data_IF_665468767730
#
_entry.id   IF_665468767730
#
_cell.length_a   1.000
_cell.length_b   1.000
_cell.length_c   1.000
_cell.angle_alpha   90.00
_cell.angle_beta   90.00
_cell.angle_gamma   90.00
#
_symmetry.space_group_name_H-M   'P 1'
#
loop_
_entity.id
_entity.type
_entity.pdbx_description
1 polymer ?
#
# COMPACT_ATOMS: atom_id res chain seq x y z
N UNK A 1 29.62 -24.25 30.58
CA UNK A 1 28.01 -23.68 29.89
C UNK A 1 27.54 -24.46 28.65
N UNK A 2 26.65 -24.37 28.57
CA UNK A 2 25.70 -24.91 27.58
C UNK A 2 25.97 -23.74 26.64
N UNK A 3 25.89 -24.31 25.26
CA UNK A 3 25.96 -23.67 24.02
C UNK A 3 24.60 -23.66 23.14
N UNK A 4 24.08 -22.30 23.07
CA UNK A 4 22.99 -22.50 21.60
C UNK A 4 23.57 -22.59 20.63
N UNK A 5 22.77 -22.94 19.59
CA UNK A 5 23.69 -23.18 18.18
C UNK A 5 22.19 -22.35 17.26
N UNK A 6 22.38 -21.73 16.80
CA UNK A 6 21.10 -21.30 15.66
C UNK A 6 22.00 -21.32 14.40
N UNK A 7 21.25 -21.86 13.62
CA UNK A 7 21.69 -22.25 12.18
C UNK A 7 20.28 -21.91 11.51
N UNK A 8 20.55 -20.69 9.77
CA UNK A 8 19.66 -20.58 8.85
C UNK A 8 20.84 -20.69 7.36
N UNK A 9 20.15 -20.12 6.57
CA UNK A 9 20.71 -20.10 4.77
C UNK A 9 22.35 -18.77 5.14
N UNK A 10 23.41 -19.27 4.65
CA UNK A 10 23.98 -18.35 5.05
C UNK A 10 23.90 -16.76 4.66
N UNK A 11 22.80 -16.24 3.60
CA UNK A 11 22.55 -15.07 3.20
C UNK A 11 21.78 -14.55 4.38
N UNK A 12 20.78 -15.13 4.66
CA UNK A 12 20.31 -15.08 6.25
C UNK A 12 20.64 -14.62 7.15
N UNK A 13 21.41 -15.52 7.70
CA UNK A 13 22.65 -15.20 8.63
C UNK A 13 23.90 -13.99 8.74
N UNK A 14 24.21 -13.59 7.46
CA UNK A 14 24.92 -12.69 7.00
C UNK A 14 24.22 -11.15 7.27
N UNK A 15 23.07 -11.43 6.94
CA UNK A 15 22.18 -10.05 7.29
C UNK A 15 21.86 -9.94 8.89
N UNK A 16 21.84 -10.90 9.25
CA UNK A 16 22.13 -10.48 10.82
C UNK A 16 22.74 -10.45 11.86
N UNK A 17 24.11 -10.49 11.00
CA UNK A 17 25.25 -10.98 12.06
C UNK A 17 25.71 -9.49 12.14
N UNK A 18 25.75 -8.50 11.91
CA UNK A 18 25.91 -6.76 12.56
C UNK A 18 25.24 -6.73 13.96
N UNK A 19 23.54 -6.97 13.54
CA UNK A 19 22.73 -6.97 14.88
C UNK A 19 23.40 -7.41 15.93
N UNK A 20 23.53 -8.90 15.55
CA UNK A 20 23.85 -9.96 16.90
C UNK A 20 25.42 -9.73 17.36
N UNK A 21 26.07 -9.65 17.02
CA UNK A 21 27.57 -9.34 17.18
C UNK A 21 27.72 -7.61 17.75
N UNK A 22 26.74 -7.03 17.78
CA UNK A 22 26.55 -5.74 18.74
C UNK A 22 25.89 -6.25 19.86
N UNK A 23 24.86 -7.19 20.02
CA UNK A 23 24.36 -7.74 21.26
C UNK A 23 25.28 -8.75 21.86
N UNK A 24 25.70 -9.44 21.52
CA UNK A 24 26.27 -10.63 21.57
C UNK A 24 27.75 -10.64 21.08
N UNK A 25 28.59 -9.87 22.70
CA UNK A 25 30.43 -10.02 22.21
C UNK A 25 31.29 -11.05 21.82
N UNK A 26 30.52 -12.18 22.43
CA UNK A 26 30.99 -13.52 22.92
C UNK A 26 30.77 -14.52 22.05
N UNK A 27 29.52 -13.97 20.88
CA UNK A 27 29.14 -14.64 19.49
C UNK A 27 30.06 -15.50 18.73
N UNK A 28 30.39 -16.75 18.08
CA UNK A 28 31.03 -17.28 17.65
C UNK A 28 30.40 -17.95 16.55
N UNK A 29 30.68 -17.92 14.67
CA UNK A 29 30.29 -18.04 13.93
C UNK A 29 30.85 -19.32 13.22
N UNK A 30 30.47 -19.60 12.54
CA UNK A 30 30.60 -21.27 11.52
C UNK A 30 30.22 -21.13 10.71
N UNK A 31 30.66 -21.49 9.43
CA UNK A 31 29.81 -21.60 8.04
C UNK A 31 30.34 -23.31 7.37
N UNK A 32 28.99 -23.68 7.13
CA UNK A 32 29.24 -25.45 6.65
C UNK A 32 28.50 -25.31 5.40
N UNK A 33 28.62 -25.48 4.22
CA UNK A 33 28.15 -25.42 2.85
C UNK A 33 27.05 -24.26 2.76
N UNK A 34 25.94 -24.10 2.68
CA UNK A 34 25.01 -23.37 2.58
C UNK A 34 24.36 -23.02 4.00
N UNK A 35 24.51 -23.22 4.70
CA UNK A 35 24.19 -22.80 6.33
C UNK A 35 25.22 -22.00 6.98
N UNK A 36 24.76 -21.47 7.67
CA UNK A 36 25.62 -20.67 8.97
C UNK A 36 25.41 -20.77 10.03
N UNK A 37 25.91 -21.01 11.44
CA UNK A 37 25.87 -21.29 12.63
C UNK A 37 26.60 -20.33 13.26
N UNK A 38 25.89 -19.60 14.33
CA UNK A 38 25.90 -19.01 15.58
C UNK A 38 25.67 -19.46 16.91
N UNK A 39 27.04 -19.78 17.66
CA UNK A 39 26.77 -20.52 18.70
C UNK A 39 27.34 -18.96 19.94
N UNK A 40 26.10 -19.14 20.98
CA UNK A 40 25.90 -18.49 21.74
C UNK A 40 26.22 -18.70 23.47
N UNK A 41 26.99 -18.28 23.95
CA UNK A 41 27.01 -19.25 25.19
C UNK A 41 25.78 -18.88 26.21
N UNK A 42 24.81 -19.71 26.69
CA UNK A 42 24.40 -19.83 27.42
C UNK A 42 24.49 -19.69 28.86
N UNK A 43 24.03 -19.02 29.50
CA UNK A 43 24.44 -18.58 31.01
C UNK A 43 23.44 -19.36 32.29
N UNK A 44 23.79 -20.11 33.35
CA UNK A 44 22.65 -20.39 33.93
C UNK A 44 21.65 -19.65 34.62
N UNK A 45 21.53 -18.68 34.24
CA UNK A 45 21.00 -17.65 34.84
C UNK A 45 19.96 -16.99 33.80
N UNK A 46 18.48 -17.20 34.35
CA UNK A 46 17.32 -16.86 33.49
C UNK A 46 17.40 -15.41 33.13
N UNK A 47 17.86 -14.45 33.29
CA UNK A 47 18.16 -13.36 32.45
C UNK A 47 18.72 -13.57 31.47
N UNK A 48 19.98 -14.42 31.20
CA UNK A 48 20.74 -14.48 29.93
C UNK A 48 19.89 -15.05 28.85
N UNK A 49 18.80 -16.05 29.42
CA UNK A 49 17.97 -16.77 28.34
C UNK A 49 17.03 -15.73 27.51
N UNK A 50 16.64 -14.88 28.72
CA UNK A 50 15.14 -13.28 28.24
C UNK A 50 15.75 -12.72 27.33
N UNK A 51 17.33 -12.19 27.59
CA UNK A 51 17.54 -11.64 26.63
C UNK A 51 17.95 -12.21 24.80
N UNK A 52 18.64 -13.49 25.03
CA UNK A 52 18.53 -13.84 23.92
C UNK A 52 17.44 -14.16 23.17
N UNK A 53 16.30 -14.43 23.63
CA UNK A 53 14.71 -13.94 23.35
C UNK A 53 14.48 -13.31 23.06
N UNK A 54 14.28 -12.14 23.59
CA UNK A 54 14.07 -10.94 23.31
C UNK A 54 14.79 -10.35 21.62
N UNK A 55 15.97 -10.45 21.86
CA UNK A 55 16.79 -9.99 20.96
C UNK A 55 16.30 -10.82 19.61
N UNK A 56 16.25 -12.14 19.38
CA UNK A 56 15.73 -13.53 18.58
C UNK A 56 14.69 -12.60 17.86
N UNK A 57 12.93 -12.27 18.82
CA UNK A 57 12.06 -12.18 18.39
C UNK A 57 12.26 -10.49 17.80
N UNK A 58 12.69 -9.73 18.82
CA UNK A 58 12.96 -8.50 17.54
C UNK A 58 13.49 -8.58 16.44
N UNK A 59 14.46 -9.69 16.27
CA UNK A 59 15.51 -9.36 14.70
C UNK A 59 14.51 -9.93 14.06
N UNK A 60 13.70 -11.16 14.30
CA UNK A 60 12.62 -11.39 14.09
C UNK A 60 11.74 -10.81 12.92
N UNK A 61 11.09 -10.00 14.12
CA UNK A 61 10.18 -9.30 13.21
C UNK A 61 10.62 -7.96 12.89
N UNK A 62 11.74 -7.42 13.08
CA UNK A 62 12.47 -6.32 12.10
C UNK A 62 13.20 -6.93 10.67
N UNK A 63 14.30 -7.05 11.15
CA UNK A 63 15.51 -7.12 10.04
C UNK A 63 14.77 -8.32 9.06
N UNK A 64 14.62 -10.12 9.69
CA UNK A 64 14.11 -11.01 8.90
C UNK A 64 12.96 -11.14 8.08
N UNK A 65 11.54 -10.19 8.98
CA UNK A 65 10.46 -10.34 8.52
C UNK A 65 11.28 -9.50 6.71
N UNK A 66 11.71 -8.17 6.96
CA UNK A 66 11.95 -7.83 5.75
C UNK A 66 12.81 -8.66 4.55
N UNK A 67 13.66 -9.12 5.02
CA UNK A 67 14.58 -10.35 4.20
C UNK A 67 13.61 -11.45 3.09
N UNK A 68 12.70 -11.78 4.06
CA UNK A 68 11.85 -12.40 3.91
C UNK A 68 10.97 -12.19 2.63
N UNK A 69 10.11 -11.10 3.00
CA UNK A 69 9.34 -10.34 2.20
C UNK A 69 10.05 -9.98 1.10
N UNK A 70 11.22 -9.32 0.93
CA UNK A 70 11.98 -9.21 -0.35
C UNK A 70 12.15 -10.70 -1.03
N UNK A 71 12.95 -11.03 -0.41
CA UNK A 71 12.58 -13.17 -1.09
C UNK A 71 11.80 -13.67 -1.50
N UNK A 72 10.33 -13.36 -0.78
CA UNK A 72 8.72 -13.93 -1.28
C UNK A 72 8.64 -13.48 -2.62
N UNK A 73 8.32 -12.04 -2.60
CA UNK A 73 8.24 -11.80 -3.61
C UNK A 73 9.29 -11.84 -5.03
N UNK A 74 10.59 -11.77 -5.12
CA UNK A 74 11.59 -12.16 -5.84
C UNK A 74 11.26 -13.71 -6.37
N UNK A 75 10.52 -14.71 -5.31
CA UNK A 75 10.36 -16.02 -5.85
C UNK A 75 9.20 -16.01 -6.47
N UNK A 76 8.07 -16.04 -5.89
CA UNK A 76 6.39 -15.86 -6.44
C UNK A 76 6.28 -14.49 -7.57
N UNK A 77 6.83 -13.56 -7.83
CA UNK A 77 6.43 -12.20 -8.26
C UNK A 77 7.26 -11.76 -9.21
N UNK A 78 8.54 -13.22 -9.70
CA UNK A 78 9.50 -12.47 -10.36
C UNK A 78 9.21 -12.21 -11.67
N UNK A 79 8.18 -11.84 -12.50
CA UNK A 79 7.80 -10.73 -13.51
C UNK A 79 7.96 -9.24 -13.27
N UNK A 80 7.84 -8.90 -12.35
CA UNK A 80 8.12 -7.58 -11.85
C UNK A 80 9.54 -7.34 -11.90
N UNK A 81 9.66 -6.11 -12.62
CA UNK A 81 10.84 -5.55 -13.07
C UNK A 81 11.63 -4.92 -11.40
N UNK A 82 12.44 -4.12 -11.55
CA UNK A 82 13.18 -4.10 -10.12
C UNK A 82 12.83 -2.83 -9.47
N UNK A 83 12.18 -2.19 -10.35
CA UNK A 83 11.93 -0.44 -9.54
C UNK A 83 10.25 -0.88 -9.26
N UNK A 84 9.72 -1.79 -10.42
CA UNK A 84 8.14 -2.38 -9.45
C UNK A 84 8.28 -3.26 -8.15
N UNK A 85 9.56 -4.06 -8.27
CA UNK A 85 9.66 -4.73 -6.81
C UNK A 85 10.29 -3.63 -5.66
N UNK A 86 10.72 -2.69 -5.75
CA UNK A 86 10.98 -1.78 -5.06
C UNK A 86 9.57 -1.09 -4.92
N UNK A 87 8.83 -0.43 -5.39
CA UNK A 87 7.52 0.17 -5.28
C UNK A 87 6.55 -0.90 -4.15
N UNK A 88 6.49 -2.13 -4.76
CA UNK A 88 5.73 -3.11 -3.97
C UNK A 88 6.41 -3.29 -2.18
N UNK A 89 7.89 -3.66 -2.49
CA UNK A 89 8.17 -3.47 -0.98
C UNK A 89 8.21 -2.71 -0.06
N UNK A 90 8.18 -0.90 -1.05
CA UNK A 90 7.78 -0.12 0.25
C UNK A 90 6.72 -0.76 1.01
N UNK A 91 5.27 -0.96 -0.02
CA UNK A 91 3.94 -0.94 0.31
C UNK A 91 4.16 -1.67 1.42
N UNK A 92 4.43 -3.14 1.01
CA UNK A 92 4.29 -4.12 2.42
C UNK A 92 5.45 -4.22 3.74
N UNK A 93 6.45 -2.94 3.71
CA UNK A 93 7.12 -2.59 4.79
C UNK A 93 5.49 -2.07 5.95
N UNK A 94 4.85 -0.83 4.67
CA UNK A 94 4.26 -0.31 5.72
C UNK A 94 3.00 -0.82 6.17
N UNK A 95 2.54 -2.30 5.74
CA UNK A 95 1.52 -2.94 6.23
C UNK A 95 2.49 -3.79 6.68
N UNK A 96 3.47 -4.26 7.20
CA UNK A 96 4.70 -5.46 8.08
C UNK A 96 4.18 -4.08 9.66
N UNK A 97 4.85 -2.90 9.49
CA UNK A 97 4.56 -1.77 9.99
C UNK A 97 3.09 -1.53 11.28
N UNK A 98 2.47 -2.09 10.81
CA UNK A 98 1.03 -1.76 11.44
C UNK A 98 0.42 -2.83 11.71
N UNK A 99 1.82 -4.24 11.42
CA UNK A 99 1.39 -5.25 12.58
C UNK A 99 1.15 -5.31 13.99
N UNK A 100 0.08 -6.19 14.38
CA UNK A 100 -0.21 -6.35 15.69
C UNK A 100 0.70 -7.02 16.59
N UNK A 101 0.79 -6.32 18.15
CA UNK A 101 1.40 -6.54 18.99
C UNK A 101 1.41 -8.20 19.26
N UNK A 102 0.36 -8.68 19.09
CA UNK A 102 -0.63 -10.39 19.33
C UNK A 102 0.94 -11.13 18.76
N UNK A 103 0.98 -10.59 17.27
CA UNK A 103 2.06 -11.53 16.40
C UNK A 103 3.10 -11.44 17.03
N UNK A 104 4.32 -10.98 17.73
CA UNK A 104 5.51 -10.42 18.08
C UNK A 104 5.05 -11.34 19.56
N UNK A 105 4.23 -11.46 20.44
CA UNK A 105 3.87 -12.24 21.33
C UNK A 105 4.32 -13.62 20.95
N UNK A 106 3.88 -14.46 20.46
CA UNK A 106 3.45 -15.35 19.15
C UNK A 106 4.77 -16.03 19.00
N UNK A 107 5.29 -14.84 18.46
CA UNK A 107 6.74 -15.55 17.93
C UNK A 107 7.77 -15.72 19.13
N UNK A 108 7.70 -14.71 19.95
CA UNK A 108 8.41 -14.76 21.37
C UNK A 108 8.07 -15.88 22.02
N UNK A 109 7.02 -16.13 22.24
CA UNK A 109 6.36 -17.08 23.11
C UNK A 109 6.57 -18.49 22.59
N UNK A 110 6.44 -18.84 21.13
CA UNK A 110 6.62 -19.65 20.45
C UNK A 110 8.42 -20.51 20.74
N UNK A 111 9.32 -19.30 20.29
CA UNK A 111 10.98 -19.66 20.53
C UNK A 111 11.07 -19.52 22.06
N UNK A 112 10.43 -18.85 22.97
CA UNK A 112 10.57 -19.38 24.75
C UNK A 112 10.16 -20.59 24.69
N UNK A 113 8.81 -21.25 24.50
CA UNK A 113 8.93 -22.93 24.72
C UNK A 113 9.73 -23.69 24.23
N UNK A 114 10.25 -23.13 22.87
CA UNK A 114 11.42 -24.15 22.28
C UNK A 114 12.59 -24.45 22.75
N UNK A 115 13.02 -23.20 23.03
CA UNK A 115 14.47 -22.92 23.77
C UNK A 115 14.34 -23.29 25.29
N UNK A 116 13.49 -23.17 25.96
CA UNK A 116 13.90 -23.87 27.01
C UNK A 116 14.01 -25.56 27.37
N UNK A 117 14.12 -26.05 26.04
CA UNK A 117 14.33 -27.52 26.49
C UNK A 117 15.42 -27.74 25.28
N UNK A 118 15.29 -26.91 24.50
CA UNK A 118 16.59 -27.57 22.94
C UNK A 118 17.42 -25.95 23.04
N UNK A 119 18.64 -26.95 22.78
CA UNK A 119 20.42 -25.93 22.64
C UNK A 119 20.52 -25.88 21.52
N UNK A 120 19.35 -26.18 20.41
CA UNK A 120 19.42 -26.11 18.35
C UNK A 120 18.26 -25.64 18.29
N UNK A 121 18.92 -24.79 17.24
CA UNK A 121 17.44 -23.99 16.20
C UNK A 121 18.01 -24.16 14.91
N UNK A 122 17.26 -24.76 13.64
CA UNK A 122 17.28 -23.83 12.88
C UNK A 122 16.27 -22.99 12.70
N UNK A 123 16.82 -21.60 12.84
CA UNK A 123 15.55 -20.45 12.81
C UNK A 123 14.83 -19.67 11.54
N UNK A 124 15.24 -20.19 10.14
CA UNK A 124 14.45 -20.11 8.72
C UNK A 124 13.36 -21.30 9.34
N UNK A 125 14.01 -22.44 9.30
CA UNK A 125 12.82 -23.74 9.49
C UNK A 125 12.16 -23.20 10.83
N UNK A 126 12.23 -23.06 12.16
CA UNK A 126 11.55 -22.74 12.75
C UNK A 126 10.46 -21.86 12.65
N UNK A 127 10.79 -20.49 12.36
CA UNK A 127 9.78 -19.56 11.57
C UNK A 127 8.58 -20.30 11.02
N UNK A 128 9.36 -20.72 9.64
CA UNK A 128 8.55 -21.24 8.62
C UNK A 128 7.81 -22.27 8.97
N UNK A 129 7.94 -23.43 9.78
CA UNK A 129 7.08 -24.24 9.81
C UNK A 129 6.18 -24.65 11.39
N UNK A 130 7.17 -24.11 12.56
CA UNK A 130 6.44 -24.11 13.90
C UNK A 130 5.51 -22.09 13.73
N UNK A 131 5.99 -21.78 13.34
CA UNK A 131 5.38 -20.16 14.00
C UNK A 131 4.61 -20.11 12.49
N UNK A 132 3.63 -20.71 12.18
CA UNK A 132 3.23 -20.64 10.75
C UNK A 132 2.35 -19.29 10.54
N UNK A 133 1.57 -19.00 11.58
CA UNK A 133 0.55 -17.53 11.74
C UNK A 133 1.41 -16.61 11.16
N UNK A 134 2.56 -16.43 11.92
CA UNK A 134 3.54 -15.24 11.55
C UNK A 134 3.78 -15.34 10.03
N UNK A 135 4.22 -16.94 9.52
CA UNK A 135 4.78 -16.90 8.33
C UNK A 135 3.93 -16.52 7.33
N UNK A 136 2.25 -17.19 7.41
CA UNK A 136 1.17 -16.63 6.42
C UNK A 136 1.18 -15.26 6.44
N UNK A 137 1.33 -14.36 7.82
CA UNK A 137 0.88 -13.14 7.71
C UNK A 137 2.36 -12.53 6.76
N UNK A 138 3.49 -12.52 6.40
CA UNK A 138 4.26 -12.23 5.93
C UNK A 138 4.21 -12.67 4.79
N UNK A 139 3.45 -13.58 3.80
CA UNK A 139 3.07 -13.75 2.76
C UNK A 139 1.57 -13.13 2.53
N UNK A 140 0.36 -12.81 3.12
CA UNK A 140 -0.12 -11.98 2.84
C UNK A 140 -0.07 -10.16 2.99
N UNK A 141 0.95 -10.12 3.48
CA UNK A 141 1.63 -8.72 3.41
C UNK A 141 1.95 -8.65 2.02
N UNK A 142 2.85 -9.51 1.56
CA UNK A 142 3.30 -9.46 0.27
C UNK A 142 2.17 -9.25 -0.70
N UNK A 143 1.28 -10.11 -0.79
CA UNK A 143 0.56 -10.45 -1.31
C UNK A 143 -0.53 -9.18 -1.61
N UNK A 144 -1.26 -9.03 -0.80
CA UNK A 144 -1.87 -7.73 -0.71
C UNK A 144 -1.12 -6.29 -1.13
N UNK A 145 0.36 -6.12 -0.84
CA UNK A 145 1.34 -4.98 -1.53
C UNK A 145 0.53 -5.27 -2.97
N UNK A 146 1.13 -6.61 -3.70
CA UNK A 146 0.85 -6.90 -4.82
C UNK A 146 -0.23 -6.65 -5.64
N UNK A 147 -1.44 -6.67 -5.24
CA UNK A 147 -3.17 -6.61 -5.26
C UNK A 147 -2.84 -5.20 -5.63
N UNK A 148 -2.67 -4.10 -4.58
CA UNK A 148 -2.12 -3.06 -4.04
C UNK A 148 -2.14 -2.31 -5.49
N UNK A 149 -0.55 -2.61 -5.91
CA UNK A 149 0.40 -2.41 -6.96
C UNK A 149 -0.55 -2.58 -8.40
N UNK A 150 -1.08 -3.84 -8.22
CA UNK A 150 -1.89 -4.02 -9.53
C UNK A 150 -2.95 -3.36 -10.30
N UNK A 151 -3.82 -2.99 -8.80
CA UNK A 151 -4.69 -2.09 -8.68
C UNK A 151 -4.61 -0.50 -9.10
N UNK A 152 -3.82 -0.12 -8.95
CA UNK A 152 -3.19 1.23 -9.09
C UNK A 152 -2.71 1.28 -10.54
N UNK A 153 -2.00 0.46 -11.44
CA UNK A 153 -1.42 0.46 -12.34
C UNK A 153 -2.70 0.21 -13.50
N UNK A 154 -3.58 -0.73 -12.85
CA UNK A 154 -4.91 -0.80 -13.67
C UNK A 154 -5.88 0.63 -13.83
N UNK A 155 -5.74 1.36 -12.77
CA UNK A 155 -6.37 2.48 -12.72
C UNK A 155 -5.80 3.50 -13.45
N UNK A 156 -4.50 3.36 -13.30
CA UNK A 156 -3.38 4.77 -14.12
C UNK A 156 -3.67 3.92 -15.68
N UNK A 157 -3.91 2.74 -16.09
CA UNK A 157 -4.17 2.48 -17.81
C UNK A 157 -5.50 3.08 -18.10
N UNK A 158 -6.52 2.92 -17.30
CA UNK A 158 -7.73 3.02 -17.57
C UNK A 158 -8.02 4.25 -17.97
N UNK A 159 -7.13 5.66 -16.97
CA UNK A 159 -6.76 7.28 -16.75
C UNK A 159 -6.59 7.26 -17.99
N UNK A 160 -5.26 6.50 -18.64
CA UNK A 160 -4.58 7.29 -19.77
C UNK A 160 -5.52 6.82 -20.82
N UNK A 161 -6.46 5.86 -21.28
CA UNK A 161 -7.22 5.33 -22.13
C UNK A 161 -8.14 6.48 -21.64
N UNK A 162 -8.42 6.76 -21.02
CA UNK A 162 -9.84 7.75 -21.21
C UNK A 162 -9.50 9.14 -21.53
N UNK A 163 -8.26 9.14 -21.09
CA UNK A 163 -7.49 10.58 -21.55
C UNK A 163 -7.45 10.68 -23.24
N UNK A 164 -6.78 9.70 -23.42
CA UNK A 164 -6.42 9.47 -25.26
C UNK A 164 -8.04 9.52 -26.14
N UNK A 165 -9.24 8.86 -25.36
CA UNK A 165 -10.34 9.20 -25.52
C UNK A 165 -10.94 10.45 -26.11
N UNK A 166 -10.70 11.22 -24.78
CA UNK A 166 -11.10 12.50 -24.64
C UNK A 166 -10.28 13.41 -25.53
N UNK A 167 -9.05 12.94 -26.16
CA UNK A 167 -8.09 13.63 -27.05
C UNK A 167 -8.63 13.93 -28.29
N UNK A 168 -9.37 12.81 -28.68
CA UNK A 168 -9.40 12.19 -29.84
C UNK A 168 -11.12 12.77 -30.46
N UNK A 169 -11.85 13.47 -28.87
CA UNK A 169 -13.23 13.79 -29.32
C UNK A 169 -13.48 15.10 -29.86
N UNK A 170 -13.85 15.50 -30.87
CA UNK A 170 -14.26 16.93 -31.18
C UNK A 170 -15.56 17.49 -30.07
N UNK A 171 -14.84 18.75 -29.63
CA UNK A 171 -15.43 19.48 -28.63
C UNK A 171 -17.49 19.88 -29.52
N UNK A 172 -18.29 19.43 -28.30
CA UNK A 172 -19.31 19.83 -28.59
C UNK A 172 -20.09 21.15 -28.14
N UNK A 173 -19.17 21.39 -26.81
CA UNK A 173 -19.62 23.01 -25.99
C UNK A 173 -18.27 23.63 -25.90
N UNK A 174 -18.36 24.86 -26.28
CA UNK A 174 -16.77 25.91 -25.96
C UNK A 174 -16.51 25.51 -24.29
N UNK A 175 -17.15 25.80 -23.60
CA UNK A 175 -16.90 26.17 -22.17
C UNK A 175 -18.12 25.95 -21.18
N UNK A 176 -17.45 24.88 -20.18
CA UNK A 176 -18.20 24.41 -18.85
C UNK A 176 -17.77 24.97 -17.50
N UNK A 177 -18.71 24.92 -17.09
CA UNK A 177 -17.77 25.95 -15.09
C UNK A 177 -18.88 24.01 -14.49
N UNK A 178 -17.88 23.59 -13.92
CA UNK A 178 -18.45 22.39 -13.02
C UNK A 178 -17.67 22.86 -11.48
N UNK A 179 -18.66 22.41 -10.70
CA UNK A 179 -19.00 23.10 -9.16
C UNK A 179 -18.68 21.69 -8.69
N UNK A 180 -17.64 21.20 -8.06
CA UNK A 180 -17.97 20.37 -7.14
C UNK A 180 -18.07 20.60 -5.92
N UNK A 181 -18.53 19.82 -4.61
CA UNK A 181 -18.91 19.96 -3.36
C UNK A 181 -19.35 18.98 -2.68
N UNK A 182 -18.01 17.97 -2.51
CA UNK A 182 -17.80 16.68 -1.92
C UNK A 182 -17.84 17.09 -0.63
N UNK A 183 -19.14 15.78 -0.36
CA UNK A 183 -19.54 14.70 -0.59
C UNK A 183 -20.32 14.22 -1.25
N UNK A 184 -21.37 14.95 -1.80
CA UNK A 184 -22.67 14.53 -2.10
C UNK A 184 -23.30 15.37 -3.20
N UNK A 185 -22.32 16.60 -3.99
CA UNK A 185 -23.03 16.96 -5.44
C UNK A 185 -22.31 17.63 -6.15
N UNK A 186 -22.36 17.73 -7.60
CA UNK A 186 -21.82 18.51 -8.11
C UNK A 186 -22.66 19.33 -9.44
N UNK A 187 -22.40 20.38 -9.86
CA UNK A 187 -23.34 21.01 -10.90
C UNK A 187 -22.51 21.20 -12.08
N UNK A 188 -23.06 21.35 -13.15
CA UNK A 188 -22.05 21.66 -14.56
C UNK A 188 -22.77 22.96 -15.33
N UNK A 189 -22.46 23.76 -15.31
CA UNK A 189 -23.17 24.73 -15.73
C UNK A 189 -22.46 25.19 -17.28
N UNK A 190 -23.28 25.97 -18.58
CA UNK A 190 -22.72 26.04 -19.54
C UNK A 190 -22.09 27.43 -19.18
N UNK A 191 -21.25 28.07 -20.55
CA UNK A 191 -20.99 29.73 -20.22
C UNK A 191 -21.44 30.40 -19.67
N UNK A 192 -22.94 30.52 -19.99
CA UNK A 192 -24.10 31.34 -19.70
C UNK A 192 -24.40 31.04 -18.02
N UNK A 193 -24.02 30.08 -17.53
CA UNK A 193 -24.44 30.09 -15.61
C UNK A 193 -25.30 29.37 -15.94
N UNK A 194 -26.12 28.37 -16.86
CA UNK A 194 -27.19 27.62 -16.91
C UNK A 194 -27.07 26.66 -16.80
N UNK A 195 -27.92 25.63 -15.79
CA UNK A 195 -27.39 24.26 -15.56
C UNK A 195 -27.76 23.28 -16.64
N UNK A 196 -26.50 22.89 -17.25
CA UNK A 196 -26.45 21.72 -18.19
C UNK A 196 -27.48 20.53 -17.68
N UNK A 197 -28.78 20.55 -17.94
CA UNK A 197 -29.14 19.60 -18.02
C UNK A 197 -28.91 18.08 -19.06
N UNK A 198 -28.09 17.33 -17.96
CA UNK A 198 -27.49 15.68 -18.36
C UNK A 198 -29.00 14.70 -18.52
N UNK A 199 -30.29 15.37 -18.91
CA UNK A 199 -31.46 14.16 -19.08
C UNK A 199 -30.92 12.81 -19.90
N UNK A 200 -29.93 13.18 -20.47
CA UNK A 200 -28.97 11.59 -20.77
C UNK A 200 -28.40 10.09 -19.61
N UNK A 201 -28.15 11.54 -18.89
CA UNK A 201 -27.55 10.99 -17.57
C UNK A 201 -28.45 10.13 -16.42
N UNK A 202 -29.52 10.96 -16.92
CA UNK A 202 -30.48 10.17 -15.63
C UNK A 202 -31.17 8.65 -16.50
N UNK A 203 -31.11 8.44 -17.61
CA UNK A 203 -31.10 7.27 -18.54
C UNK A 203 -29.93 6.06 -18.11
N UNK A 204 -28.83 6.55 -18.12
CA UNK A 204 -27.55 6.06 -17.44
C UNK A 204 -27.61 5.61 -16.04
N UNK A 205 -27.79 6.45 -15.45
CA UNK A 205 -27.57 6.03 -14.31
C UNK A 205 -28.68 4.91 -13.64
N UNK A 206 -30.46 5.24 -14.27
CA UNK A 206 -31.14 4.14 -14.37
C UNK A 206 -31.00 2.76 -15.19
N UNK A 207 -29.87 2.37 -16.18
CA UNK A 207 -29.70 1.29 -16.26
C UNK A 207 -28.66 0.89 -15.24
N UNK A 208 -27.25 1.61 -14.68
CA UNK A 208 -26.48 1.16 -13.92
C UNK A 208 -26.81 0.64 -12.38
N UNK A 209 -27.58 1.60 -11.95
CA UNK A 209 -28.24 1.19 -10.82
C UNK A 209 -27.39 1.88 -9.80
N UNK A 210 -28.43 2.52 -8.97
CA UNK A 210 -28.12 3.73 -8.23
C UNK A 210 -27.20 3.37 -7.14
N UNK A 211 -27.08 2.19 -6.61
CA UNK A 211 -25.88 2.08 -5.36
C UNK A 211 -24.87 1.84 -5.43
N UNK A 212 -24.38 1.72 -6.95
CA UNK A 212 -22.70 1.20 -6.99
C UNK A 212 -21.58 2.07 -7.79
N UNK A 213 -22.29 3.29 -8.53
CA UNK A 213 -21.40 4.38 -8.80
C UNK A 213 -20.87 5.11 -8.29
N UNK A 214 -19.73 5.56 -8.25
CA UNK A 214 -19.04 6.35 -7.02
C UNK A 214 -19.13 7.61 -7.93
N UNK A 215 -19.24 8.66 -7.22
CA UNK A 215 -19.75 10.07 -6.89
C UNK A 215 -18.40 10.27 -8.62
N UNK A 216 -17.63 10.23 -8.69
CA UNK A 216 -16.44 11.08 -9.33
C UNK A 216 -16.83 10.00 -10.78
N UNK A 217 -16.78 8.57 -10.68
CA UNK A 217 -17.34 7.99 -11.99
C UNK A 217 -18.34 8.72 -13.02
N UNK A 218 -19.18 9.49 -12.11
CA UNK A 218 -20.43 9.82 -12.67
C UNK A 218 -20.32 11.06 -13.50
N UNK A 219 -19.49 11.89 -12.59
CA UNK A 219 -18.63 13.09 -12.88
C UNK A 219 -17.84 12.94 -14.03
N UNK A 220 -17.49 12.16 -14.25
CA UNK A 220 -16.23 11.83 -15.49
C UNK A 220 -17.14 11.66 -16.79
N UNK A 221 -18.06 10.80 -16.43
CA UNK A 221 -19.02 10.13 -17.59
C UNK A 221 -19.68 10.96 -18.38
N UNK A 222 -20.44 12.36 -17.38
CA UNK A 222 -20.95 12.80 -17.82
C UNK A 222 -20.03 14.49 -18.85
N UNK A 223 -18.91 14.55 -18.04
CA UNK A 223 -17.79 15.56 -18.68
C UNK A 223 -17.12 14.76 -20.33
N UNK A 224 -17.35 13.26 -20.54
CA UNK A 224 -16.83 12.83 -21.72
C UNK A 224 -18.18 12.60 -22.71
N UNK A 225 -19.37 12.52 -22.03
CA UNK A 225 -20.39 12.82 -22.89
C UNK A 225 -20.63 14.29 -23.60
N UNK A 226 -20.78 14.84 -23.00
CA UNK A 226 -21.21 16.59 -22.88
C UNK A 226 -19.82 16.80 -23.88
N UNK A 227 -18.26 16.27 -23.61
CA UNK A 227 -17.39 16.44 -24.84
C UNK A 227 -16.92 18.24 -24.66
N UNK A 228 -16.67 19.08 -23.67
CA UNK A 228 -16.22 20.34 -23.52
C UNK A 228 -15.14 20.51 -24.21
N UNK A 229 -14.66 21.63 -24.66
CA UNK A 229 -13.53 22.23 -25.03
C UNK A 229 -12.89 22.80 -23.80
N UNK A 230 -13.14 23.40 -23.12
CA UNK A 230 -12.91 23.59 -22.06
C UNK A 230 -13.63 23.82 -20.58
N UNK A 231 -13.07 23.31 -19.77
CA UNK A 231 -13.50 22.86 -18.43
C UNK A 231 -12.55 23.99 -16.87
N UNK A 232 -13.69 25.13 -16.35
CA UNK A 232 -13.79 25.77 -15.39
C UNK A 232 -13.97 24.31 -14.69
N UNK A 233 -12.71 24.65 -13.62
CA UNK A 233 -13.25 23.24 -12.20
C UNK A 233 -13.02 24.34 -11.09
N UNK A 234 -14.16 24.35 -10.53
CA UNK A 234 -14.42 25.33 -9.42
C UNK A 234 -14.86 24.37 -7.96
N UNK A 235 -13.64 23.75 -7.30
CA UNK A 235 -13.19 23.14 -6.07
C UNK A 235 -14.12 24.00 -4.92
N UNK A 236 -14.94 23.77 -4.05
CA UNK A 236 -15.07 23.63 -2.70
C UNK A 236 -14.68 23.24 -1.65
N UNK A 237 -14.87 21.71 -1.75
CA UNK A 237 -14.84 21.18 -0.56
C UNK A 237 -14.14 19.51 -1.55
N UNK A 238 -12.80 19.14 -1.03
CA UNK A 238 -12.34 17.07 -1.21
C UNK A 238 -11.39 18.07 -2.87
N UNK A 239 -10.29 17.33 -2.72
CA UNK A 239 -8.60 17.36 -3.69
C UNK A 239 -9.02 15.93 -4.44
N UNK A 240 -9.50 14.89 -4.13
CA UNK A 240 -9.60 13.84 -5.08
C UNK A 240 -9.96 13.85 -6.34
N UNK A 241 -11.16 14.06 -6.77
CA UNK A 241 -11.56 14.04 -7.99
C UNK A 241 -10.97 15.61 -9.04
N UNK A 242 -10.10 16.29 -8.31
CA UNK A 242 -9.61 17.39 -8.95
C UNK A 242 -8.22 16.71 -9.72
N UNK A 243 -7.69 15.72 -9.16
CA UNK A 243 -6.43 14.83 -10.00
C UNK A 243 -7.09 14.30 -10.77
N UNK A 244 -7.91 13.21 -10.72
CA UNK A 244 -8.34 12.93 -12.12
C UNK A 244 -8.97 13.20 -13.08
N UNK A 245 -9.60 14.49 -12.82
CA UNK A 245 -10.32 15.40 -13.92
C UNK A 245 -8.56 15.85 -14.75
N UNK A 246 -7.58 16.49 -13.82
CA UNK A 246 -6.56 16.78 -14.26
C UNK A 246 -6.34 15.74 -15.38
N UNK A 247 -5.75 14.57 -14.97
CA UNK A 247 -5.31 13.60 -15.46
C UNK A 247 -6.19 12.96 -16.61
N UNK A 248 -7.39 13.15 -17.15
CA UNK A 248 -8.14 12.71 -18.02
C UNK A 248 -8.07 13.94 -19.00
N UNK A 249 -8.86 15.00 -18.45
CA UNK A 249 -8.83 16.05 -19.68
C UNK A 249 -8.02 17.17 -19.84
N UNK A 250 -6.55 17.14 -19.45
CA UNK A 250 -5.48 17.40 -19.71
C UNK A 250 -5.51 18.83 -19.45
N UNK A 251 -5.23 19.63 -20.78
CA UNK A 251 -5.06 21.15 -20.90
C UNK A 251 -6.66 21.48 -21.29
N UNK A 252 -7.38 20.89 -21.40
CA UNK A 252 -8.93 21.30 -21.33
C UNK A 252 -9.03 22.08 -19.79
N UNK A 253 -8.62 21.89 -18.87
CA UNK A 253 -9.18 22.18 -17.82
C UNK A 253 -8.37 23.33 -16.94
N UNK A 254 -9.10 24.00 -16.51
CA UNK A 254 -8.09 24.82 -15.97
C UNK A 254 -9.06 24.95 -13.99
N UNK A 255 -8.50 24.85 -13.34
CA UNK A 255 -8.55 25.29 -12.00
C UNK A 255 -8.87 26.72 -11.78
N UNK A 256 -10.18 26.88 -10.82
CA UNK A 256 -10.33 27.91 -10.62
C UNK A 256 -9.57 28.83 -9.09
N UNK A 257 -9.16 30.05 -8.70
CA UNK A 257 -9.14 30.57 -7.94
C UNK A 257 -9.64 31.39 -6.70
N UNK A 258 -11.11 30.98 -7.07
CA UNK A 258 -11.62 31.52 -6.50
C UNK A 258 -12.49 32.37 -7.01
N UNK A 259 -13.75 32.54 -7.86
CA UNK A 259 -14.36 33.62 -8.93
C UNK A 259 -15.47 34.03 -8.19
N UNK A 260 -16.48 35.13 -8.61
CA UNK A 260 -17.66 35.24 -8.24
C UNK A 260 -18.88 33.98 -7.89
N UNK A 261 -18.27 32.56 -9.08
CA UNK A 261 -19.25 31.72 -8.77
C UNK A 261 -18.77 30.69 -7.25
N UNK A 262 -17.63 30.75 -7.48
CA UNK A 262 -17.02 29.99 -6.02
C UNK A 262 -18.06 30.66 -5.13
N UNK A 263 -17.67 32.11 -4.81
CA UNK A 263 -18.61 33.06 -3.31
C UNK A 263 -20.01 32.59 -3.34
N UNK A 264 -20.49 32.57 -4.67
CA UNK A 264 -22.04 31.99 -4.73
C UNK A 264 -22.30 31.08 -4.37
N UNK A 265 -21.62 29.77 -5.08
CA UNK A 265 -22.32 28.62 -4.68
C UNK A 265 -21.40 27.54 -3.63
N UNK A 266 -20.11 27.98 -3.81
CA UNK A 266 -19.58 26.91 -2.33
C UNK A 266 -19.65 27.65 -0.59
N UNK A 267 -20.42 28.74 -0.86
CA UNK A 267 -20.81 29.10 0.29
C UNK A 267 -21.89 29.13 0.72
N UNK A 268 -22.91 28.45 0.25
CA UNK A 268 -24.83 28.76 0.37
C UNK A 268 -25.17 26.93 1.38
N UNK A 269 -24.00 26.23 1.41
CA UNK A 269 -24.00 25.02 2.36
C UNK A 269 -23.60 25.28 3.43
N UNK A 270 -23.02 26.13 3.98
CA UNK A 270 -22.21 26.53 5.32
C UNK A 270 -23.75 26.78 6.81
N UNK A 271 -24.88 26.47 5.79
CA UNK A 271 -25.86 27.60 6.82
C UNK A 271 -27.13 26.78 6.96
N UNK A 272 -26.93 25.82 6.57
CA UNK A 272 -28.47 24.48 7.00
C UNK A 272 -28.20 23.28 8.23
#
# INVERSE_FOLDING_TARGET
>A
MSVLTISASSSLMESVRPTIDAEFMSASWRSEGRYTFLDLPRGTEIRSDLKIMNTLASIVFGQLSQFWIQRLLRLNYAYFDHDEQQSIIQSAYRHLNTCSKELYHQVYSALTEYLISNNQINLEGFIRFRVKEFWTFLQDVVDTAVDEYLAEQEYQEFVKLLHYFVELQEPKIDLINVIVDQPENFQILNSEGNVIQTEYLEGIILEIGCDELDFEDFLISALITIAPAKIILHICHGKRIEKTILSIFGSRVCVCNGCSLCNHLCKSHKGK
#
